data_IF_150616298580
#
_entry.id   IF_150616298580
#
_cell.length_a   1.000
_cell.length_b   1.000
_cell.length_c   1.000
_cell.angle_alpha   90.00
_cell.angle_beta   90.00
_cell.angle_gamma   90.00
#
_symmetry.space_group_name_H-M   'P 1'
#
loop_
_entity.id
_entity.type
_entity.pdbx_description
1 polymer ?
#
# COMPACT_ATOMS: atom_id res chain seq x y z
N UNK A 1 4.42 -18.86 -18.02
CA UNK A 1 3.02 -18.27 -17.88
C UNK A 1 2.47 -17.15 -17.01
N UNK A 2 2.15 -16.15 -17.38
CA UNK A 2 1.96 -14.68 -16.38
C UNK A 2 0.94 -15.25 -15.31
N UNK A 3 1.33 -14.79 -14.22
CA UNK A 3 0.69 -15.09 -12.97
C UNK A 3 0.30 -13.82 -11.70
N UNK A 4 -1.10 -13.52 -11.35
CA UNK A 4 -1.51 -12.53 -10.36
C UNK A 4 -1.12 -12.79 -9.04
N UNK A 5 -0.68 -11.58 -8.75
CA UNK A 5 -0.22 -11.70 -7.01
C UNK A 5 -0.93 -10.60 -6.66
N UNK A 6 -1.97 -11.20 -5.31
CA UNK A 6 -2.52 -10.16 -4.71
C UNK A 6 -1.87 -9.76 -3.23
N UNK A 7 -1.39 -8.97 -2.72
CA UNK A 7 -0.64 -7.93 -1.52
C UNK A 7 -1.93 -7.21 -1.08
N UNK A 8 -2.22 -7.52 0.01
CA UNK A 8 -3.15 -7.13 1.01
C UNK A 8 -2.55 -6.92 2.57
N UNK A 9 -3.53 -5.91 2.87
CA UNK A 9 -2.75 -5.06 4.21
C UNK A 9 -4.22 -4.82 4.88
N UNK A 10 -4.67 -5.54 5.90
CA UNK A 10 -3.58 -6.24 7.03
C UNK A 10 -4.23 -7.41 6.66
N UNK A 11 -3.41 -8.17 7.14
CA UNK A 11 -4.00 -9.73 6.76
C UNK A 11 -4.97 -10.54 7.75
N UNK A 12 -5.46 -9.56 8.91
CA UNK A 12 -6.53 -9.87 9.83
C UNK A 12 -7.13 -7.97 10.33
N UNK A 13 -8.07 -8.37 11.22
CA UNK A 13 -8.80 -7.06 11.65
C UNK A 13 -7.93 -5.95 12.89
N UNK A 14 -6.98 -7.00 13.61
CA UNK A 14 -6.28 -6.67 13.99
C UNK A 14 -5.49 -5.70 14.42
N UNK A 15 -4.76 -5.95 13.36
CA UNK A 15 -3.48 -5.42 12.42
C UNK A 15 -3.51 -4.03 11.41
N UNK A 16 -5.08 -3.72 11.55
CA UNK A 16 -6.15 -2.79 11.05
C UNK A 16 -5.69 -1.21 11.56
N UNK A 17 -5.20 -1.39 12.78
CA UNK A 17 -4.81 -0.08 13.55
C UNK A 17 -3.65 0.18 13.42
N UNK A 18 -3.45 1.81 13.31
CA UNK A 18 -1.88 2.44 13.34
C UNK A 18 -2.52 3.31 14.60
N UNK A 19 -1.72 3.25 15.67
CA UNK A 19 -1.62 4.11 17.03
C UNK A 19 -1.61 5.56 16.91
N UNK A 20 -2.35 6.64 17.22
CA UNK A 20 -2.33 8.03 16.76
C UNK A 20 -0.29 8.29 17.29
N UNK A 21 0.19 9.13 16.12
CA UNK A 21 1.01 9.52 15.85
C UNK A 21 2.34 8.69 15.48
N UNK A 22 1.57 7.25 15.17
CA UNK A 22 3.08 6.53 15.00
C UNK A 22 2.86 6.26 13.33
N UNK A 23 3.98 5.53 12.76
CA UNK A 23 4.49 5.01 11.23
C UNK A 23 4.69 3.88 11.63
N UNK A 24 4.10 2.98 10.18
CA UNK A 24 4.42 1.41 10.50
C UNK A 24 4.63 1.13 9.00
N UNK A 25 5.75 0.24 8.63
CA UNK A 25 6.05 -0.15 7.23
C UNK A 25 4.64 -1.35 7.41
N UNK A 26 4.06 -1.47 6.06
CA UNK A 26 3.26 -2.96 6.18
C UNK A 26 3.67 -3.99 5.12
N UNK A 27 4.80 -3.31 4.79
CA UNK A 27 5.45 -4.00 3.89
C UNK A 27 6.97 -3.51 3.33
N UNK A 28 8.00 -4.33 3.06
CA UNK A 28 9.00 -4.34 2.82
C UNK A 28 9.52 -5.42 1.81
N UNK A 29 9.89 -5.70 0.54
CA UNK A 29 10.31 -6.80 0.35
C UNK A 29 10.71 -6.42 -1.39
N UNK A 30 10.89 -7.36 -2.14
CA UNK A 30 11.41 -7.65 -3.71
C UNK A 30 9.99 -8.51 -3.93
N UNK A 31 9.19 -7.82 -5.34
CA UNK A 31 8.45 -7.93 -5.78
C UNK A 31 8.68 -8.11 -7.22
N UNK A 32 9.07 -7.34 -8.17
CA UNK A 32 10.11 -8.03 -9.29
C UNK A 32 8.33 -8.17 -10.25
N UNK A 33 7.60 -6.76 -10.30
CA UNK A 33 6.39 -7.38 -10.72
C UNK A 33 5.53 -5.87 -11.60
N UNK A 34 4.46 -6.17 -12.03
CA UNK A 34 4.28 -4.67 -12.27
C UNK A 34 2.44 -4.88 -11.88
N UNK A 35 2.66 -3.29 -11.09
CA UNK A 35 1.13 -3.05 -10.22
C UNK A 35 0.21 -2.77 -11.11
N UNK A 36 -1.22 -3.59 -11.26
CA UNK A 36 -2.34 -3.18 -12.24
C UNK A 36 -3.06 -2.48 -11.96
N UNK A 37 -3.62 -2.10 -10.32
CA UNK A 37 -4.69 -1.91 -9.57
C UNK A 37 -3.98 -1.79 -8.15
N UNK A 38 -4.40 -0.68 -7.56
CA UNK A 38 -4.16 -0.62 -6.04
C UNK A 38 -5.79 0.10 -5.47
N UNK A 39 -6.35 -0.69 -4.45
CA UNK A 39 -7.47 0.25 -3.33
C UNK A 39 -7.18 0.30 -2.58
N UNK A 40 -7.37 1.71 -1.66
CA UNK A 40 -6.98 2.31 -0.50
C UNK A 40 -7.81 2.84 0.41
N UNK A 41 -7.79 2.27 1.72
CA UNK A 41 -8.87 2.76 2.73
C UNK A 41 -7.75 3.82 3.49
N UNK A 42 -8.04 4.98 3.68
CA UNK A 42 -6.76 6.07 4.54
C UNK A 42 -7.80 6.88 4.98
N UNK A 43 -7.86 7.13 6.63
CA UNK A 43 -8.89 8.04 7.40
C UNK A 43 -8.05 9.49 6.76
N UNK A 44 -8.87 10.44 7.62
CA UNK A 44 -8.40 11.88 7.27
C UNK A 44 -6.89 11.90 7.94
N UNK A 45 -6.83 11.71 9.00
CA UNK A 45 -5.06 11.86 9.40
C UNK A 45 -3.93 10.62 9.38
N UNK A 46 -4.50 10.48 8.17
CA UNK A 46 -3.47 9.01 7.62
C UNK A 46 -2.85 9.58 6.65
N UNK A 47 -1.68 8.99 6.36
CA UNK A 47 -0.79 8.91 4.83
C UNK A 47 -0.49 7.62 4.85
N UNK A 48 -0.39 7.18 3.63
CA UNK A 48 0.40 6.60 3.04
C UNK A 48 1.46 6.71 1.69
N UNK A 49 2.74 5.97 1.97
CA UNK A 49 3.52 6.58 1.31
C UNK A 49 4.06 5.00 0.65
N UNK A 50 4.47 4.88 -0.76
CA UNK A 50 4.64 3.73 -1.30
C UNK A 50 5.64 4.09 -2.39
N UNK A 51 7.10 3.54 -1.69
CA UNK A 51 8.29 3.54 -2.21
C UNK A 51 8.62 2.57 -3.48
N UNK A 52 8.91 2.49 -4.76
CA UNK A 52 9.88 1.46 -5.63
C UNK A 52 11.31 2.11 -5.58
N UNK A 53 12.04 1.28 -5.07
CA UNK A 53 13.64 1.51 -4.87
C UNK A 53 13.85 2.38 -4.35
N UNK A 54 13.35 2.85 -3.00
CA UNK A 54 13.45 4.32 -2.16
C UNK A 54 12.60 5.25 -2.79
N UNK A 55 12.50 5.12 -3.97
CA UNK A 55 11.96 6.49 -4.65
C UNK A 55 10.21 6.56 -4.08
N UNK A 56 9.86 7.24 -3.54
CA UNK A 56 8.23 7.60 -4.07
C UNK A 56 7.62 7.55 -4.80
N UNK A 57 6.73 6.56 -5.10
CA UNK A 57 5.84 6.62 -6.34
C UNK A 57 4.39 6.96 -6.14
N UNK A 58 3.74 6.43 -5.17
CA UNK A 58 2.49 6.93 -4.59
C UNK A 58 2.43 7.06 -3.25
N UNK A 59 1.49 8.56 -3.18
CA UNK A 59 1.54 8.56 -2.29
C UNK A 59 -0.34 8.72 -2.04
N UNK A 60 -0.78 8.60 -0.69
CA UNK A 60 -2.06 8.97 -0.22
C UNK A 60 -2.62 9.39 0.86
N UNK A 61 -3.46 10.42 1.26
CA UNK A 61 -3.94 10.93 2.45
C UNK A 61 -5.34 11.36 2.19
N UNK A 62 -6.14 10.88 3.14
CA UNK A 62 -7.75 11.06 3.15
C UNK A 62 -8.53 10.68 2.12
N UNK A 63 -8.35 9.57 1.73
CA UNK A 63 -8.58 8.77 0.10
C UNK A 63 -8.95 7.62 0.67
N UNK A 64 -10.26 6.96 -0.05
CA UNK A 64 -11.00 5.36 -0.17
C UNK A 64 -11.20 5.63 -1.44
N UNK A 65 -10.48 5.07 -2.21
CA UNK A 65 -10.88 4.47 -3.39
C UNK A 65 -10.25 3.56 -4.32
N UNK A 66 -9.89 3.66 -5.42
CA UNK A 66 -9.20 2.36 -6.22
C UNK A 66 -8.45 3.15 -7.44
N UNK A 67 -7.63 2.86 -7.84
CA UNK A 67 -6.84 3.15 -9.05
C UNK A 67 -5.98 2.44 -9.90
N UNK A 68 -6.88 2.13 -11.20
CA UNK A 68 -5.73 1.08 -12.19
C UNK A 68 -5.14 1.70 -12.76
N UNK A 69 -4.04 1.08 -13.08
CA UNK A 69 -3.10 1.13 -14.01
C UNK A 69 -2.72 0.71 -15.48
N UNK A 70 -3.87 1.26 -16.35
CA UNK A 70 -3.94 -0.15 -17.29
C UNK A 70 -2.42 -0.27 -18.26
N UNK A 71 -1.64 0.60 -18.09
CA UNK A 71 -0.81 0.31 -18.76
C UNK A 71 0.43 -0.72 -17.65
N UNK A 72 -0.07 -0.61 -16.46
CA UNK A 72 0.55 -1.19 -15.16
C UNK A 72 1.76 -0.09 -15.14
N UNK A 73 2.52 0.07 -14.06
CA UNK A 73 3.67 0.42 -13.69
C UNK A 73 4.76 -0.97 -12.72
N UNK A 74 6.19 -0.78 -12.81
CA UNK A 74 6.65 -1.94 -12.70
C UNK A 74 7.14 -1.50 -11.71
N UNK A 75 7.95 -2.41 -10.42
CA UNK A 75 8.17 -2.50 -9.09
C UNK A 75 8.99 -3.03 -8.98
N UNK A 76 10.48 -3.39 -8.46
CA UNK A 76 11.38 -3.93 -8.08
C UNK A 76 11.46 -4.40 -6.62
N UNK A 77 11.85 -3.23 -6.08
CA UNK A 77 11.85 -3.29 -4.36
C UNK A 77 10.25 -2.13 -3.58
N UNK A 78 9.27 -2.85 -2.81
CA UNK A 78 8.47 -2.32 -2.98
C UNK A 78 8.52 -1.83 -1.21
N UNK A 79 8.26 -0.86 -0.47
CA UNK A 79 8.14 -0.07 0.95
C UNK A 79 6.83 0.37 0.50
N UNK A 80 6.39 -0.20 1.85
CA UNK A 80 5.06 0.91 1.98
C UNK A 80 4.98 1.23 3.58
N UNK A 81 4.69 2.50 4.01
CA UNK A 81 4.49 2.88 5.26
C UNK A 81 3.44 3.83 5.47
N UNK A 82 2.61 3.56 6.14
CA UNK A 82 1.37 4.18 6.56
C UNK A 82 1.69 5.16 8.16
N UNK A 83 1.28 6.33 7.80
CA UNK A 83 1.61 7.23 9.35
C UNK A 83 -0.01 7.13 9.78
N UNK A 84 0.04 8.07 11.06
CA UNK A 84 -1.35 8.14 11.90
C UNK A 84 -0.85 9.88 12.31
N UNK A 85 -1.20 10.77 12.11
CA UNK A 85 -0.91 12.19 12.43
C UNK A 85 -1.75 12.74 13.14
N UNK A 86 -2.94 11.61 13.35
CA UNK A 86 -4.21 12.38 14.31
C UNK A 86 -4.08 11.93 15.31
N UNK A 87 -4.70 12.62 16.73
CA UNK A 87 -4.75 12.01 18.28
C UNK A 87 -5.64 10.73 18.74
N UNK A 88 -6.25 9.73 17.80
CA UNK A 88 -6.10 8.51 17.73
C UNK A 88 -6.23 7.44 17.27
N UNK A 89 -6.45 6.44 17.41
CA UNK A 89 -6.05 5.18 16.77
C UNK A 89 -7.00 4.83 15.41
N UNK A 90 -6.08 4.79 14.22
CA UNK A 90 -6.81 5.02 13.03
C UNK A 90 -6.99 3.57 12.04
N UNK A 91 -7.44 3.36 11.30
CA UNK A 91 -7.75 1.78 10.62
C UNK A 91 -7.53 2.40 9.38
N UNK A 92 -6.50 1.47 8.55
CA UNK A 92 -6.25 1.48 7.17
C UNK A 92 -6.25 0.17 6.78
N UNK A 93 -6.31 -0.02 5.47
CA UNK A 93 -6.00 -1.17 4.64
C UNK A 93 -5.61 -0.71 3.09
N UNK A 94 -5.01 -1.67 2.67
CA UNK A 94 -5.19 -1.76 1.02
C UNK A 94 -4.79 -3.61 0.70
N UNK A 95 -5.29 -3.20 -0.81
CA UNK A 95 -5.14 -4.17 -1.52
C UNK A 95 -4.52 -3.69 -2.96
N UNK A 96 -3.19 -4.42 -3.35
CA UNK A 96 -2.42 -4.34 -4.64
C UNK A 96 -2.66 -5.49 -5.51
N UNK A 97 -2.78 -5.36 -6.95
CA UNK A 97 -3.23 -6.54 -7.66
C UNK A 97 -1.67 -6.17 -8.98
N UNK A 98 -0.74 -7.24 -8.27
CA UNK A 98 0.45 -7.46 -9.70
C UNK A 98 0.47 -8.47 -10.85
N UNK A 99 0.72 -8.08 -11.92
CA UNK A 99 0.91 -8.87 -12.90
C UNK A 99 2.30 -9.39 -12.07
N UNK A 100 2.76 -10.74 -13.00
CA UNK A 100 4.30 -11.04 -12.72
C UNK A 100 4.99 -12.14 -13.73
N UNK A 101 6.01 -11.78 -13.85
CA UNK A 101 6.36 -12.47 -15.43
C UNK A 101 7.09 -13.81 -14.48
N UNK A 102 7.34 -14.85 -15.13
CA UNK A 102 7.09 -16.03 -14.51
C UNK A 102 8.87 -16.86 -14.72
#
# INVERSE_FOLDING_TARGET
MMRDIIIKYPANISEMLVPAGATITTLDRRINGKLRSIAVSIPENGIMEIKNNNITSLFFSNEAGCVELPHGVEYEDMVITVANTGTDAARFNYLLVFEMDA
#
